data_IF_726839563950
#
_entry.id   IF_726839563950
#
_cell.length_a   1.000
_cell.length_b   1.000
_cell.length_c   1.000
_cell.angle_alpha   90.00
_cell.angle_beta   90.00
_cell.angle_gamma   90.00
#
_symmetry.space_group_name_H-M   'P 1'
#
loop_
_entity.id
_entity.type
_entity.pdbx_description
1 polymer ?
#
# COMPACT_ATOMS: atom_id res chain seq x y z
N UNK A 1 -7.09 19.81 -5.72
CA UNK A 1 -7.40 18.52 -5.95
C UNK A 1 -8.91 18.27 -6.21
N UNK A 2 -9.53 17.83 -6.64
CA UNK A 2 -11.17 17.95 -7.09
C UNK A 2 -11.50 16.11 -7.48
N UNK A 3 -12.33 15.45 -6.43
CA UNK A 3 -12.93 14.04 -6.53
C UNK A 3 -14.07 14.15 -7.05
N UNK A 4 -13.77 12.91 -8.53
CA UNK A 4 -15.09 12.70 -9.48
C UNK A 4 -15.04 11.52 -9.66
N UNK A 5 -16.19 10.84 -9.88
CA UNK A 5 -15.57 9.36 -10.75
C UNK A 5 -14.43 9.49 -11.88
N UNK A 6 -14.70 10.74 -12.50
CA UNK A 6 -13.53 10.32 -13.72
C UNK A 6 -12.26 10.53 -13.51
N UNK A 7 -11.91 11.25 -12.21
CA UNK A 7 -11.13 11.63 -11.31
C UNK A 7 -10.37 10.43 -10.63
N UNK A 8 -11.25 9.67 -9.85
CA UNK A 8 -10.82 8.57 -9.20
C UNK A 8 -10.10 7.20 -10.50
N UNK A 9 -11.39 7.14 -11.67
CA UNK A 9 -10.41 6.04 -12.63
C UNK A 9 -9.46 6.59 -12.97
N UNK A 10 -8.70 7.87 -13.45
CA UNK A 10 -7.55 8.42 -13.54
C UNK A 10 -6.65 7.87 -12.93
N UNK A 11 -6.84 7.78 -11.63
CA UNK A 11 -5.93 7.30 -10.32
C UNK A 11 -5.93 6.14 -10.10
N UNK A 12 -6.67 5.31 -10.41
CA UNK A 12 -6.89 4.23 -10.79
C UNK A 12 -5.79 3.75 -11.92
N UNK A 13 -5.34 4.01 -13.17
CA UNK A 13 -4.96 4.00 -14.11
C UNK A 13 -3.24 4.48 -13.55
N UNK A 14 -3.18 5.17 -12.83
CA UNK A 14 -1.99 6.15 -12.41
C UNK A 14 -1.32 4.98 -11.72
N UNK A 15 -1.91 4.88 -10.56
CA UNK A 15 -1.27 3.66 -9.61
C UNK A 15 -1.22 2.43 -10.55
N UNK A 16 -1.57 1.41 -11.42
CA UNK A 16 -1.45 0.75 -11.99
C UNK A 16 -0.51 1.13 -12.83
N UNK A 17 0.24 2.16 -13.44
CA UNK A 17 0.94 2.31 -14.22
C UNK A 17 2.25 2.57 -12.90
N UNK A 18 2.61 2.45 -11.97
CA UNK A 18 3.51 2.58 -11.08
C UNK A 18 3.75 0.98 -10.75
N UNK A 19 3.12 0.08 -11.49
CA UNK A 19 4.34 -1.19 -11.23
C UNK A 19 5.72 -0.94 -11.70
N UNK A 20 5.96 -0.85 -12.10
CA UNK A 20 7.68 -1.20 -12.75
C UNK A 20 8.41 -0.20 -11.19
N UNK A 21 7.74 0.57 -10.24
CA UNK A 21 8.50 1.36 -8.96
C UNK A 21 8.46 0.36 -7.99
N UNK A 22 6.43 -0.10 -8.30
CA UNK A 22 6.12 -0.31 -6.81
C UNK A 22 6.01 -1.81 -6.45
N UNK A 23 6.33 -2.93 -7.57
CA UNK A 23 6.55 -4.44 -7.94
C UNK A 23 8.27 -4.51 -7.12
N UNK A 24 9.15 -3.81 -7.91
CA UNK A 24 10.18 -4.08 -7.01
C UNK A 24 10.03 -3.61 -5.45
N UNK A 25 9.97 -2.98 -5.65
CA UNK A 25 10.18 -2.07 -3.68
C UNK A 25 8.96 -3.14 -2.68
N UNK A 26 8.33 -3.52 -3.08
CA UNK A 26 6.78 -4.59 -2.38
C UNK A 26 7.45 -6.05 -2.24
N UNK A 27 8.25 -6.28 -3.46
CA UNK A 27 9.15 -7.81 -3.69
C UNK A 27 10.33 -7.48 -2.54
N UNK A 28 11.27 -6.46 -2.67
CA UNK A 28 11.95 -6.54 -1.75
C UNK A 28 11.51 -6.40 -0.11
N UNK A 29 10.50 -5.65 -0.08
CA UNK A 29 9.35 -5.65 1.32
C UNK A 29 9.26 -7.36 1.61
N UNK A 30 8.66 -7.99 1.20
CA UNK A 30 8.41 -9.10 1.32
C UNK A 30 9.32 -10.31 1.27
N UNK A 31 10.19 -10.04 0.40
CA UNK A 31 11.93 -10.42 0.90
C UNK A 31 12.62 -10.61 2.27
N UNK A 32 12.39 -9.45 2.51
CA UNK A 32 13.22 -8.81 3.73
C UNK A 32 12.24 -9.21 4.99
N UNK A 33 11.29 -8.89 4.89
CA UNK A 33 9.82 -9.55 5.75
C UNK A 33 9.98 -11.19 5.87
N UNK A 34 10.22 -11.62 5.00
CA UNK A 34 10.44 -13.10 4.77
C UNK A 34 11.65 -13.67 5.76
N UNK A 35 12.19 -13.10 5.63
CA UNK A 35 14.08 -13.27 6.27
C UNK A 35 13.67 -13.08 7.65
N UNK A 36 13.45 -12.33 8.19
CA UNK A 36 13.13 -11.59 9.46
C UNK A 36 12.52 -12.35 10.61
N UNK A 37 11.11 -12.75 9.60
CA UNK A 37 10.07 -13.72 9.67
C UNK A 37 10.44 -15.14 9.90
N UNK A 38 11.05 -15.64 9.39
CA UNK A 38 11.86 -16.69 9.34
C UNK A 38 10.54 -17.64 8.40
N UNK A 39 10.10 -17.24 7.02
CA UNK A 39 9.05 -17.78 5.93
C UNK A 39 9.44 -17.25 4.93
N UNK A 40 8.80 -18.11 4.10
CA UNK A 40 8.80 -18.02 2.74
C UNK A 40 7.67 -17.26 2.11
N UNK A 41 8.23 -16.22 1.55
CA UNK A 41 7.28 -15.52 0.98
C UNK A 41 6.75 -15.36 -0.73
N UNK A 42 6.16 -15.62 -1.29
CA UNK A 42 6.05 -15.40 -3.02
C UNK A 42 6.15 -13.85 -3.52
N UNK A 43 7.01 -14.10 -4.57
CA UNK A 43 7.21 -12.71 -5.26
C UNK A 43 5.75 -12.43 -5.79
N UNK A 44 5.81 -11.20 -6.30
CA UNK A 44 4.18 -10.80 -7.22
C UNK A 44 5.12 -10.18 -8.30
N UNK A 45 4.27 -10.56 -9.53
CA UNK A 45 4.02 -9.79 -10.59
C UNK A 45 3.74 -8.50 -10.85
N UNK A 46 3.82 -7.44 -11.98
CA UNK A 46 3.29 -6.53 -12.50
C UNK A 46 2.27 -6.75 -12.51
N UNK A 47 1.66 -7.56 -13.39
CA UNK A 47 0.43 -8.15 -13.92
C UNK A 47 -0.46 -8.28 -12.23
N UNK A 48 -0.53 -8.67 -11.52
CA UNK A 48 -0.94 -9.57 -10.49
C UNK A 48 -1.25 -7.91 -9.11
N UNK A 49 -0.07 -7.14 -9.08
CA UNK A 49 0.02 -5.86 -8.92
C UNK A 49 -1.18 -4.96 -9.64
N UNK A 50 -1.02 -5.06 -11.12
CA UNK A 50 -2.50 -4.20 -11.78
C UNK A 50 -3.94 -4.73 -11.40
N UNK A 51 -4.09 -6.50 -11.58
CA UNK A 51 -5.28 -6.82 -11.32
C UNK A 51 -5.44 -6.64 -9.78
N UNK A 52 -4.69 -6.35 -8.75
CA UNK A 52 -4.80 -6.09 -7.65
C UNK A 52 -5.19 -4.96 -7.55
N UNK A 53 -4.84 -3.73 -8.08
CA UNK A 53 -5.62 -2.19 -8.32
C UNK A 53 -6.66 -2.18 -8.21
N UNK A 54 -6.82 -2.56 -9.62
CA UNK A 54 -8.74 -3.21 -10.68
C UNK A 54 -9.33 -3.26 -9.04
N UNK A 55 -9.05 -4.15 -8.28
CA UNK A 55 -10.06 -5.17 -7.43
C UNK A 55 -9.93 -3.95 -6.19
N UNK A 56 -8.76 -3.15 -5.52
CA UNK A 56 -8.98 -2.38 -4.37
C UNK A 56 -10.09 -1.07 -5.34
N UNK A 57 -9.66 -0.41 -6.50
CA UNK A 57 -11.04 0.49 -7.00
C UNK A 57 -12.42 -0.07 -7.02
N UNK A 58 -12.29 -1.35 -7.26
CA UNK A 58 -13.76 -1.67 -7.12
C UNK A 58 -15.24 -1.78 -6.34
N UNK A 59 -14.05 -1.12 -5.47
CA UNK A 59 -14.99 -1.03 -3.49
C UNK A 59 -14.92 0.42 -3.70
N UNK A 60 -16.17 1.11 -4.31
CA UNK A 60 -16.35 2.88 -3.86
C UNK A 60 -15.68 3.56 -3.15
N UNK A 61 -16.10 3.27 -1.96
CA UNK A 61 -15.70 3.78 -0.75
C UNK A 61 -14.46 3.51 -0.29
N UNK A 62 -13.36 2.92 -0.84
CA UNK A 62 -12.08 2.41 -0.71
C UNK A 62 -11.49 3.33 -1.69
N UNK A 63 -12.09 3.21 -3.03
CA UNK A 63 -11.46 3.99 -3.70
C UNK A 63 -11.73 5.16 -4.11
N UNK A 64 -12.53 6.09 -3.42
CA UNK A 64 -12.50 7.50 -3.57
C UNK A 64 -11.12 7.78 -2.18
N UNK A 65 -10.87 7.21 -1.41
CA UNK A 65 -10.55 7.65 0.10
C UNK A 65 -8.87 7.36 -0.93
N UNK A 66 -8.58 5.94 -1.02
CA UNK A 66 -7.11 5.16 -1.74
C UNK A 66 -6.59 6.64 -3.14
N UNK A 67 -7.61 7.18 -4.21
CA UNK A 67 -7.84 8.16 -4.61
C UNK A 67 -7.34 9.40 -4.38
N UNK A 68 -7.79 9.93 -3.44
CA UNK A 68 -7.45 11.29 -2.40
C UNK A 68 -6.14 11.03 -1.75
N UNK A 69 -5.76 9.81 -1.03
CA UNK A 69 -4.61 10.07 -0.46
C UNK A 69 -3.31 10.05 -1.90
N UNK A 70 -3.41 9.14 -1.96
CA UNK A 70 -2.42 8.89 -3.23
C UNK A 70 -2.09 10.63 -3.78
N UNK A 71 -2.61 11.17 -4.24
CA UNK A 71 -3.46 12.19 -5.07
C UNK A 71 -2.80 13.43 -4.25
N UNK A 72 -2.84 13.38 -2.71
CA UNK A 72 -2.57 14.24 -1.74
C UNK A 72 -1.09 13.72 -1.71
N UNK A 73 -0.26 12.99 -1.41
CA UNK A 73 0.72 12.37 -1.35
C UNK A 73 1.67 13.10 -2.57
N UNK A 74 1.60 12.46 -3.62
CA UNK A 74 2.11 12.71 -4.81
C UNK A 74 2.60 14.43 -5.26
N UNK A 75 1.48 15.48 -4.54
CA UNK A 75 1.58 16.88 -4.98
C UNK A 75 2.33 17.50 -3.68
N UNK A 76 2.30 16.55 -2.54
CA UNK A 76 2.37 17.53 -1.19
C UNK A 76 4.16 17.56 -1.14
N UNK A 77 4.31 18.59 -0.49
CA UNK A 77 5.56 18.88 -0.98
C UNK A 77 6.44 20.12 0.72
N UNK A 78 7.71 19.60 0.68
CA UNK A 78 8.35 20.94 1.93
C UNK A 78 9.62 20.66 1.73
N UNK A 79 9.94 22.49 1.75
CA UNK A 79 11.10 22.89 1.57
C UNK A 79 12.41 21.72 2.43
N UNK A 80 13.05 21.48 1.32
CA UNK A 80 14.25 20.78 1.84
C UNK A 80 14.07 19.48 2.03
N UNK A 81 12.79 18.81 2.08
CA UNK A 81 12.17 17.91 2.48
C UNK A 81 12.93 17.44 4.32
N UNK A 82 12.01 18.82 4.92
CA UNK A 82 12.37 19.00 6.12
C UNK A 82 12.08 17.57 7.18
N UNK A 83 13.18 16.72 7.95
CA UNK A 83 12.76 15.69 8.68
C UNK A 83 11.75 16.41 9.94
N UNK A 84 11.55 17.34 9.95
CA UNK A 84 10.26 17.36 11.41
C UNK A 84 9.26 17.51 10.64
N UNK A 85 8.73 17.38 9.29
CA UNK A 85 7.80 17.52 8.01
C UNK A 85 6.96 15.66 8.55
N UNK A 86 5.69 15.66 8.57
CA UNK A 86 5.59 14.04 9.10
C UNK A 86 4.43 14.10 8.26
N UNK A 87 3.79 14.80 7.52
CA UNK A 87 2.28 15.07 7.70
C UNK A 87 2.04 14.00 6.09
N UNK A 88 2.91 13.93 4.92
CA UNK A 88 3.74 12.66 4.45
C UNK A 88 3.21 11.10 4.74
N UNK A 89 4.15 11.24 6.26
CA UNK A 89 4.05 9.99 6.27
C UNK A 89 3.05 9.57 7.45
N UNK A 90 2.29 10.39 7.80
CA UNK A 90 0.84 10.12 8.24
C UNK A 90 -0.58 9.52 7.34
N UNK A 91 0.17 10.85 5.84
CA UNK A 91 -1.07 9.81 4.58
C UNK A 91 -0.40 8.63 4.43
N UNK A 92 0.93 8.91 3.93
CA UNK A 92 1.19 7.29 3.54
C UNK A 92 0.77 6.02 4.62
N UNK A 93 1.25 6.07 5.67
CA UNK A 93 0.41 5.21 6.76
C UNK A 93 -1.05 4.90 6.09
N UNK A 94 -1.20 5.90 6.19
CA UNK A 94 -3.17 6.40 5.96
C UNK A 94 -3.39 5.14 5.11
N UNK A 95 -2.82 5.64 3.74
CA UNK A 95 -3.02 5.24 2.41
C UNK A 95 -2.77 3.31 2.41
N UNK A 96 -1.13 3.10 3.05
CA UNK A 96 -1.29 1.57 3.16
C UNK A 96 -2.13 1.02 3.56
N UNK A 97 -2.64 1.38 4.89
CA UNK A 97 -3.75 0.72 5.59
C UNK A 97 -5.32 0.14 4.87
N UNK A 98 -5.90 1.92 4.18
CA UNK A 98 -6.29 2.16 3.18
C UNK A 98 -6.86 1.24 2.20
N UNK A 99 -5.65 0.61 1.37
CA UNK A 99 -5.42 -0.32 0.43
C UNK A 99 -5.43 -1.01 1.03
N UNK A 100 -4.61 -2.07 1.88
CA UNK A 100 -4.91 -2.92 2.56
C UNK A 100 -6.07 -4.10 3.04
N UNK A 101 -7.38 -2.50 3.61
CA UNK A 101 -9.07 -2.84 3.97
C UNK A 101 -9.30 -2.91 5.23
N UNK A 102 -9.71 -3.73 5.92
CA UNK A 102 -10.42 -3.76 7.45
C UNK A 102 -8.95 -4.42 8.58
N UNK A 103 -9.45 -4.98 9.42
CA UNK A 103 -8.25 -5.88 10.57
C UNK A 103 -8.53 -7.11 10.08
N UNK A 104 -7.19 -7.79 9.95
CA UNK A 104 -6.46 -7.06 10.62
C UNK A 104 -5.37 -6.88 9.62
N UNK A 105 -5.85 -6.66 8.31
CA UNK A 105 -4.66 -6.46 7.11
C UNK A 105 -4.19 -4.43 7.65
N UNK A 106 -5.31 -3.97 7.52
CA UNK A 106 -5.01 -2.35 7.87
C UNK A 106 -4.11 -2.29 9.07
N UNK A 107 -3.99 -2.72 10.25
CA UNK A 107 -3.18 -2.50 11.07
C UNK A 107 -1.59 -2.99 10.89
N UNK A 108 -1.27 -4.13 10.19
CA UNK A 108 -0.04 -4.94 9.07
C UNK A 108 0.44 -3.98 8.44
N UNK A 109 -0.62 -3.26 7.49
CA UNK A 109 -0.19 -2.53 6.25
C UNK A 109 0.38 -1.23 7.22
N UNK A 110 -0.36 -0.97 8.50
CA UNK A 110 0.42 0.53 8.98
C UNK A 110 1.93 0.18 9.44
N UNK A 111 2.30 -0.69 9.70
CA UNK A 111 3.46 -1.38 10.77
C UNK A 111 4.59 -1.44 9.54
N UNK A 112 4.01 -1.61 8.04
CA UNK A 112 4.99 -2.43 7.15
C UNK A 112 5.29 -0.99 6.11
N UNK A 113 4.32 -0.07 6.32
CA UNK A 113 4.74 1.52 5.26
C UNK A 113 6.17 1.95 6.04
N UNK A 114 6.25 2.11 7.34
CA UNK A 114 7.27 2.14 7.83
C UNK A 114 9.18 1.46 8.18
N UNK A 115 8.29 0.65 7.57
CA UNK A 115 9.20 -0.48 7.43
C UNK A 115 9.56 -0.76 5.80
N UNK A 116 9.12 -0.33 4.47
CA UNK A 116 8.89 -0.06 3.17
C UNK A 116 10.33 1.24 3.02
N UNK A 117 9.52 2.48 3.98
CA UNK A 117 9.49 3.51 4.11
C UNK A 117 11.32 3.90 3.89
N UNK A 118 11.70 2.66 4.68
CA UNK A 118 13.23 2.82 5.48
C UNK A 118 14.51 2.47 4.06
N UNK A 119 13.08 2.17 3.21
CA UNK A 119 14.03 1.96 1.53
C UNK A 119 13.79 2.48 0.28
N UNK A 120 13.05 3.41 0.37
CA UNK A 120 12.92 4.95 -0.87
C UNK A 120 13.14 5.92 -0.29
N UNK A 121 13.76 6.40 -1.10
CA UNK A 121 14.46 8.25 -1.25
C UNK A 121 14.13 8.96 -2.29
N UNK A 122 13.18 9.90 -1.97
CA UNK A 122 13.41 10.64 -3.21
C UNK A 122 14.10 11.50 -3.77
N UNK A 123 13.99 11.77 -4.83
CA UNK A 123 14.96 12.38 -5.43
C UNK A 123 14.83 13.93 -5.18
N UNK A 124 16.57 14.78 -5.67
CA UNK A 124 16.19 16.55 -4.93
C UNK A 124 15.38 17.18 -6.27
N UNK A 125 14.28 16.28 -7.16
CA UNK A 125 13.36 17.48 -7.22
C UNK A 125 12.13 16.94 -7.38
N UNK A 126 12.06 15.54 -6.18
CA UNK A 126 11.16 14.76 -6.11
C UNK A 126 9.99 16.18 -5.53
N UNK A 127 8.58 15.63 -4.91
CA UNK A 127 7.86 15.88 -3.87
C UNK A 127 8.02 15.40 -2.61
N UNK A 128 8.16 15.95 -1.21
CA UNK A 128 8.80 15.37 -0.08
C UNK A 128 7.40 13.53 0.20
N UNK A 129 6.10 14.27 -0.46
CA UNK A 129 5.41 13.06 -0.46
C UNK A 129 5.71 11.76 -1.52
N UNK A 130 6.37 11.79 -2.64
CA UNK A 130 6.60 11.60 -3.86
C UNK A 130 7.19 9.86 -3.29
N UNK A 131 8.21 9.63 -2.67
CA UNK A 131 8.34 8.27 -2.30
C UNK A 131 7.56 7.66 -0.89
N UNK A 132 6.99 8.09 -0.28
CA UNK A 132 5.73 7.70 0.94
C UNK A 132 4.62 7.58 0.15
N UNK A 133 4.66 7.90 -1.11
CA UNK A 133 3.10 6.95 -1.49
C UNK A 133 3.81 5.85 -2.27
N UNK A 134 5.54 5.63 -2.63
CA UNK A 134 5.47 4.41 -3.30
C UNK A 134 5.71 3.48 -2.16
N UNK A 135 5.85 4.23 -0.85
CA UNK A 135 6.15 2.93 0.56
C UNK A 135 4.54 2.50 0.47
N UNK A 136 3.86 3.63 0.63
CA UNK A 136 2.28 2.65 0.88
C UNK A 136 1.98 1.96 -0.03
N UNK A 137 2.03 2.30 -0.89
CA UNK A 137 1.61 1.45 -2.63
C UNK A 137 2.36 0.09 -2.15
N UNK A 138 3.80 0.04 -1.94
CA UNK A 138 4.23 -1.25 -1.31
C UNK A 138 3.72 -1.72 -0.47
N UNK A 139 3.67 -1.10 0.49
CA UNK A 139 2.89 -1.93 2.09
C UNK A 139 1.72 -2.08 1.67
N UNK A 140 1.06 -1.75 1.21
CA UNK A 140 -0.43 -1.90 1.25
C UNK A 140 -0.96 -2.74 0.46
N UNK A 141 -0.33 -3.17 -0.97
CA UNK A 141 -0.21 -4.15 -1.40
C UNK A 141 0.18 -5.43 -1.30
N UNK A 142 1.40 -5.52 -0.76
CA UNK A 142 2.06 -7.27 -0.55
C UNK A 142 0.70 -7.91 0.60
N UNK A 143 0.36 -6.67 1.40
CA UNK A 143 -0.26 -7.00 2.61
C UNK A 143 -1.30 -7.82 2.14
N UNK A 144 -2.26 -7.17 1.33
CA UNK A 144 -3.39 -8.01 0.35
C UNK A 144 -3.48 -9.08 -0.45
N UNK A 145 -2.23 -9.18 -1.13
CA UNK A 145 -1.62 -9.71 -2.29
C UNK A 145 -1.63 -11.19 -1.40
N UNK A 146 -1.53 -12.27 -2.01
CA UNK A 146 -1.53 -13.97 -1.68
C UNK A 146 0.78 -13.82 -1.37
N UNK A 147 0.32 -15.04 -0.43
CA UNK A 147 1.74 -15.61 -0.54
C UNK A 147 2.45 -15.20 1.12
N UNK A 148 1.40 -15.26 1.93
CA UNK A 148 1.81 -15.30 3.50
C UNK A 148 1.26 -16.88 3.73
N UNK A 149 1.69 -17.20 4.12
CA UNK A 149 1.33 -19.12 4.80
C UNK A 149 0.25 -18.79 5.52
N UNK A 150 0.11 -18.43 6.49
CA UNK A 150 -0.70 -17.88 7.39
C UNK A 150 -1.88 -17.72 6.62
N UNK A 151 -2.77 -16.82 5.54
CA UNK A 151 -3.71 -16.07 4.83
C UNK A 151 -3.86 -17.37 4.17
N UNK A 152 -3.81 -18.32 3.88
CA UNK A 152 -3.85 -19.77 2.59
C UNK A 152 -5.14 -20.21 3.35
N UNK A 153 -5.25 -20.48 4.32
CA UNK A 153 -6.25 -21.68 4.91
C UNK A 153 -7.03 -20.63 6.07
N UNK A 154 -8.53 -21.96 6.48
CA UNK A 154 -8.91 -21.20 7.18
C UNK A 154 -8.51 -20.86 8.76
N UNK A 155 -8.93 -20.01 9.26
CA UNK A 155 -8.36 -19.41 10.66
C UNK A 155 -8.48 -20.41 11.77
N UNK A 156 -7.16 -20.97 12.21
CA UNK A 156 -7.46 -21.77 13.71
C UNK A 156 -8.11 -21.61 14.95
N UNK A 157 -8.24 -20.35 14.47
CA UNK A 157 -9.36 -19.21 16.04
C UNK A 157 -10.61 -19.92 15.49
N UNK A 158 -11.05 -20.14 14.20
CA UNK A 158 -12.56 -19.86 14.07
C UNK A 158 -13.07 -21.20 14.80
N UNK A 159 -14.06 -20.42 15.57
CA UNK A 159 -15.29 -21.12 16.02
C UNK A 159 -16.52 -21.29 15.43
N UNK A 160 -17.39 -22.69 15.63
CA UNK A 160 -18.46 -22.92 15.20
C UNK A 160 -19.63 -22.20 15.55
N UNK A 161 -20.16 -21.53 14.93
CA UNK A 161 -21.47 -21.25 15.67
C UNK A 161 -22.18 -21.57 16.09
N UNK A 162 -22.68 -21.26 17.61
CA UNK A 162 -23.66 -22.12 18.38
C UNK A 162 -24.95 -22.11 17.31
N UNK A 163 -25.53 -23.17 17.53
CA UNK A 163 -26.92 -23.39 16.65
C UNK A 163 -27.87 -23.60 17.74
N UNK A 164 -28.86 -21.94 16.67
CA UNK A 164 -29.94 -21.38 17.61
C UNK A 164 -30.98 -22.60 17.93
#
# INVERSE_FOLDING_TARGET
>A
MRLTPASVATERDRLGQRAPTVVPLLNDTRAALGELFDTEVDAVTDEEYRREVDSVFADGDRAVNVAALAGLLRDLDVEGDYPGFVVDELLGRRLASTIAGGQPLALLAEATFHFADTRVHGGPDDAAGADDLDAALAAGFQTRLPGWSWREGASPFAVEPREG
#
